data_IF_763209562693
#
_entry.id   IF_763209562693
#
_cell.length_a   1.000
_cell.length_b   1.000
_cell.length_c   1.000
_cell.angle_alpha   90.00
_cell.angle_beta   90.00
_cell.angle_gamma   90.00
#
_symmetry.space_group_name_H-M   'P 1'
#
loop_
_entity.id
_entity.type
_entity.pdbx_description
1 polymer ?
#
# COMPACT_ATOMS: atom_id res chain seq x y z
N UNK A 1 4.03 -7.70 22.01
CA UNK A 1 2.74 -6.98 21.88
C UNK A 1 2.90 -6.04 21.66
N UNK A 2 2.38 -5.91 20.19
CA UNK A 2 2.43 -4.21 19.63
C UNK A 2 1.83 -2.91 21.06
N UNK A 3 2.21 -1.87 21.01
CA UNK A 3 1.73 -0.68 21.31
C UNK A 3 0.67 -0.19 21.66
N UNK A 4 -0.28 -0.15 22.78
CA UNK A 4 -1.83 0.03 22.14
C UNK A 4 -1.62 1.70 21.79
N UNK A 5 -2.51 2.33 20.61
CA UNK A 5 -2.60 3.40 20.21
C UNK A 5 -3.72 4.22 20.96
N UNK A 6 -4.43 3.79 21.20
CA UNK A 6 -5.77 4.31 21.84
C UNK A 6 -5.52 4.86 22.83
N UNK A 7 -5.82 6.35 23.40
CA UNK A 7 -5.03 7.19 24.27
C UNK A 7 -4.01 8.08 24.55
N UNK A 8 -3.30 7.68 23.73
CA UNK A 8 -2.10 8.57 23.46
C UNK A 8 -2.51 9.69 22.66
N UNK A 9 -1.35 10.68 23.84
CA UNK A 9 -1.51 12.19 23.23
C UNK A 9 -0.85 12.72 21.71
N UNK A 10 -1.75 13.10 20.96
CA UNK A 10 -0.60 13.14 19.43
C UNK A 10 -0.19 14.65 19.72
N UNK A 11 -0.82 15.67 20.43
CA UNK A 11 -0.73 17.07 20.88
C UNK A 11 -1.42 17.72 21.62
N UNK A 12 -0.23 18.49 22.35
CA UNK A 12 -1.36 19.71 23.28
C UNK A 12 -0.50 20.96 23.79
N UNK A 13 -1.21 21.84 24.20
CA UNK A 13 -0.57 23.39 24.93
C UNK A 13 -1.63 23.65 25.40
N UNK A 14 -1.29 24.37 26.41
CA UNK A 14 -1.94 25.53 27.21
C UNK A 14 -1.84 26.59 26.34
N UNK A 15 -3.50 27.27 25.97
CA UNK A 15 -3.55 28.39 25.71
C UNK A 15 -3.44 29.83 25.98
N UNK A 16 -3.00 30.66 25.73
CA UNK A 16 -2.85 32.30 26.12
C UNK A 16 -3.80 32.63 27.54
N UNK A 17 -4.97 32.15 27.22
CA UNK A 17 -6.21 32.27 28.24
C UNK A 17 -5.74 31.27 29.96
N UNK A 18 -5.38 30.02 29.30
CA UNK A 18 -4.97 29.19 30.66
C UNK A 18 -6.22 27.62 30.45
N UNK A 19 -6.56 27.70 29.21
CA UNK A 19 -7.38 26.58 28.19
C UNK A 19 -5.96 25.47 28.25
N UNK A 20 -6.11 24.21 29.20
CA UNK A 20 -5.38 22.84 28.83
C UNK A 20 -5.81 22.02 27.34
N UNK A 21 -5.24 22.59 25.81
CA UNK A 21 -5.96 21.45 25.11
C UNK A 21 -5.34 20.12 24.93
N UNK A 22 -5.90 18.86 24.32
CA UNK A 22 -5.04 17.87 24.77
C UNK A 22 -5.70 17.05 22.94
N UNK A 23 -5.22 17.28 22.10
CA UNK A 23 -5.49 16.04 20.74
C UNK A 23 -5.12 14.71 21.46
N UNK A 24 -5.98 13.64 21.53
CA UNK A 24 -5.73 12.27 21.54
C UNK A 24 -6.59 11.45 20.52
N UNK A 25 -5.88 9.96 21.14
CA UNK A 25 -6.05 9.26 20.45
C UNK A 25 -7.24 8.43 20.30
N UNK A 26 -8.22 8.15 19.27
CA UNK A 26 -9.76 7.22 19.95
C UNK A 26 -9.39 6.08 18.81
N UNK A 27 -10.59 5.02 18.82
CA UNK A 27 -10.69 4.16 17.85
C UNK A 27 -11.49 5.02 16.74
N UNK A 28 -11.81 4.47 15.30
CA UNK A 28 -12.40 4.80 14.51
C UNK A 28 -14.23 4.57 14.92
N UNK A 29 -14.39 3.28 15.40
CA UNK A 29 -15.40 3.12 15.64
C UNK A 29 -15.61 1.03 14.87
N UNK A 30 -16.34 1.48 14.26
CA UNK A 30 -16.63 0.11 13.51
C UNK A 30 -16.34 0.24 12.14
N UNK A 31 -15.22 -0.86 11.92
CA UNK A 31 -14.28 -1.13 10.44
C UNK A 31 -15.30 -2.43 9.70
N UNK A 32 -15.45 -2.05 8.86
CA UNK A 32 -15.86 -2.60 7.83
C UNK A 32 -14.46 -3.96 6.64
N UNK A 33 -14.65 -4.40 6.88
CA UNK A 33 -13.21 -5.30 5.86
C UNK A 33 -13.85 -6.25 4.83
N UNK A 34 -13.93 -6.27 3.07
CA UNK A 34 -14.10 -6.69 2.06
C UNK A 34 -13.05 -7.17 1.51
N UNK A 35 -13.12 -8.63 1.88
CA UNK A 35 -12.32 -9.14 1.48
C UNK A 35 -12.24 -10.27 0.26
N UNK A 36 -11.53 -10.83 -0.69
CA UNK A 36 -11.58 -12.51 -1.76
C UNK A 36 -10.70 -13.21 -1.52
N UNK A 37 -10.45 -14.34 -1.34
CA UNK A 37 -9.81 -16.13 -1.64
C UNK A 37 -8.95 -15.66 -0.92
N UNK A 38 -8.78 -15.16 0.40
CA UNK A 38 -7.84 -14.83 2.04
C UNK A 38 -8.18 -15.19 3.22
N UNK A 39 -8.77 -16.58 3.59
CA UNK A 39 -9.22 -16.58 4.74
C UNK A 39 -8.26 -16.00 5.86
N UNK A 40 -7.12 -15.56 5.67
CA UNK A 40 -6.18 -15.74 6.77
C UNK A 40 -6.76 -13.83 7.35
N UNK A 41 -6.75 -13.05 6.52
CA UNK A 41 -7.55 -11.67 5.99
C UNK A 41 -8.41 -11.83 7.67
N UNK A 42 -9.24 -12.68 7.87
CA UNK A 42 -10.37 -12.83 8.86
C UNK A 42 -9.57 -12.85 10.24
N UNK A 43 -8.80 -13.13 10.58
CA UNK A 43 -8.05 -13.08 11.81
C UNK A 43 -6.82 -12.08 11.77
N UNK A 44 -6.30 -11.72 10.61
CA UNK A 44 -5.16 -10.66 10.66
C UNK A 44 -5.95 -9.32 10.80
N UNK A 45 -7.23 -9.10 10.24
CA UNK A 45 -7.91 -7.70 10.11
C UNK A 45 -8.56 -7.65 11.38
N UNK A 46 -9.32 -8.66 12.41
CA UNK A 46 -9.83 -8.63 13.72
C UNK A 46 -8.62 -8.38 14.68
N UNK A 47 -7.39 -9.03 14.63
CA UNK A 47 -6.98 -9.15 15.55
C UNK A 47 -6.23 -7.31 15.82
N UNK A 48 -5.92 -6.33 14.71
CA UNK A 48 -5.67 -5.25 14.33
C UNK A 48 -6.47 -4.32 14.39
N UNK A 49 -8.14 -4.42 14.11
CA UNK A 49 -8.98 -4.08 14.60
C UNK A 49 -9.27 -4.00 16.32
N UNK A 50 -9.47 -5.07 16.93
CA UNK A 50 -9.50 -5.27 18.17
C UNK A 50 -8.45 -4.57 19.40
N UNK A 51 -7.27 -4.44 18.37
CA UNK A 51 -6.07 -4.13 19.09
C UNK A 51 -6.36 -2.29 18.81
N UNK A 52 -6.08 -1.81 18.06
CA UNK A 52 -6.90 -0.72 18.20
C UNK A 52 -8.32 -0.04 18.63
N UNK A 53 -8.73 -0.87 19.36
CA UNK A 53 -10.22 -0.66 20.20
C UNK A 53 -11.33 -0.75 18.93
N UNK A 54 -11.37 -1.20 17.96
CA UNK A 54 -12.33 -1.29 16.70
C UNK A 54 -13.54 -2.66 16.78
N UNK A 55 -14.67 -2.22 16.61
CA UNK A 55 -15.70 -3.39 16.45
C UNK A 55 -15.35 -3.70 15.10
N UNK A 56 -15.18 -4.57 14.26
CA UNK A 56 -15.09 -5.44 13.27
C UNK A 56 -15.82 -6.46 12.47
N UNK A 57 -16.51 -5.62 11.26
CA UNK A 57 -17.45 -6.48 10.54
C UNK A 57 -16.43 -7.14 9.22
N UNK A 58 -16.98 -8.49 9.37
CA UNK A 58 -15.59 -9.19 8.07
C UNK A 58 -16.66 -10.00 7.37
N UNK A 59 -16.32 -9.11 5.70
CA UNK A 59 -17.17 -9.88 4.59
C UNK A 59 -16.27 -10.15 3.79
N UNK A 60 -15.66 -11.79 3.83
CA UNK A 60 -15.16 -12.19 2.97
C UNK A 60 -16.04 -12.79 2.06
N UNK A 61 -14.92 -13.45 0.74
CA UNK A 61 -15.85 -14.40 -0.72
C UNK A 61 -16.44 -15.56 -0.08
N UNK A 62 -17.76 -16.11 -0.88
CA UNK A 62 -18.00 -17.02 -0.78
C UNK A 62 -17.10 -18.62 -0.97
N UNK A 63 -16.17 -18.20 -1.96
CA UNK A 63 -15.11 -19.48 -2.04
C UNK A 63 -14.39 -19.45 -0.60
N UNK A 64 -14.87 -18.71 0.41
CA UNK A 64 -13.71 -19.00 1.58
C UNK A 64 -14.76 -18.91 2.66
N UNK A 65 -16.42 -19.19 2.32
CA UNK A 65 -17.11 -18.71 3.98
C UNK A 65 -17.27 -19.29 4.71
N UNK A 66 -17.04 -20.78 4.24
CA UNK A 66 -16.93 -21.64 5.62
C UNK A 66 -15.85 -21.71 6.43
N UNK A 67 -14.58 -21.51 5.85
CA UNK A 67 -13.20 -21.27 6.66
C UNK A 67 -13.30 -20.12 7.37
N UNK A 68 -13.56 -18.88 6.66
CA UNK A 68 -14.01 -17.68 7.44
C UNK A 68 -15.25 -17.69 8.91
N UNK A 69 -16.28 -18.42 8.46
CA UNK A 69 -17.28 -19.06 9.83
C UNK A 69 -16.25 -19.56 10.99
N UNK A 70 -15.39 -20.39 10.61
CA UNK A 70 -14.43 -21.56 11.63
C UNK A 70 -14.07 -20.54 12.59
N UNK A 71 -12.78 -19.33 11.87
CA UNK A 71 -12.36 -18.85 12.01
C UNK A 71 -12.89 -17.24 13.10
N UNK A 72 -13.99 -16.84 12.60
CA UNK A 72 -14.58 -16.01 13.25
C UNK A 72 -15.34 -16.56 14.69
N UNK A 73 -15.65 -18.14 14.45
CA UNK A 73 -16.46 -18.41 15.22
C UNK A 73 -14.98 -18.47 16.52
N UNK A 74 -13.51 -19.21 16.33
CA UNK A 74 -12.55 -19.20 17.21
C UNK A 74 -12.42 -17.88 17.89
N UNK A 75 -12.51 -16.64 17.20
CA UNK A 75 -12.07 -15.66 17.22
C UNK A 75 -12.77 -14.85 18.48
N UNK A 76 -14.29 -15.03 17.90
CA UNK A 76 -14.82 -14.40 19.66
C UNK A 76 -15.37 -15.21 20.43
N UNK A 77 -14.79 -16.80 20.49
CA UNK A 77 -15.20 -17.16 21.41
C UNK A 77 -13.88 -16.83 22.63
N UNK A 78 -12.35 -16.83 21.55
CA UNK A 78 -11.68 -16.23 22.48
C UNK A 78 -11.38 -14.08 23.24
N UNK A 79 -12.46 -13.78 22.30
CA UNK A 79 -12.69 -12.22 22.85
C UNK A 79 -13.75 -12.51 23.80
N UNK A 80 -14.94 -13.24 23.94
CA UNK A 80 -15.69 -13.51 25.31
C UNK A 80 -15.07 -14.25 26.14
N UNK A 81 -13.90 -14.98 26.10
CA UNK A 81 -13.25 -15.59 27.04
C UNK A 81 -12.08 -14.48 27.91
N UNK A 82 -11.54 -13.43 26.93
CA UNK A 82 -11.17 -12.72 27.68
C UNK A 82 -12.33 -11.19 28.64
N UNK A 83 -13.63 -11.40 28.46
CA UNK A 83 -14.13 -10.51 29.48
C UNK A 83 -15.13 -9.29 28.31
N UNK A 84 -14.82 -9.99 26.90
CA UNK A 84 -14.63 -8.13 26.17
C UNK A 84 -16.32 -8.63 24.97
N UNK A 85 -17.15 -8.19 24.95
CA UNK A 85 -18.35 -8.46 24.03
C UNK A 85 -17.58 -9.15 22.75
N UNK A 86 -18.22 -10.24 22.61
CA UNK A 86 -18.12 -10.99 21.48
C UNK A 86 -18.27 -10.60 20.20
N UNK A 87 -19.81 -9.99 20.45
CA UNK A 87 -20.06 -8.59 18.72
C UNK A 87 -18.78 -8.09 18.44
N UNK A 88 -18.12 -7.34 19.27
CA UNK A 88 -16.68 -6.58 18.46
C UNK A 88 -16.27 -6.98 17.74
N UNK A 89 -16.63 -8.60 16.95
CA UNK A 89 -15.99 -9.17 16.04
C UNK A 89 -17.58 -10.67 15.26
N UNK A 90 -17.65 -9.87 13.95
CA UNK A 90 -19.04 -10.37 13.31
C UNK A 90 -18.45 -10.72 11.73
N UNK A 91 -18.96 -11.83 11.38
CA UNK A 91 -18.66 -12.31 10.32
C UNK A 91 -20.30 -11.50 9.17
N UNK A 92 -20.15 -10.98 8.15
CA UNK A 92 -20.88 -10.09 7.06
C UNK A 92 -21.40 -11.75 6.40
N UNK A 93 -22.75 -12.03 6.17
CA UNK A 93 -23.03 -13.10 5.21
C UNK A 93 -22.64 -13.29 3.93
N UNK A 94 -21.65 -13.72 3.68
CA UNK A 94 -20.92 -13.73 2.41
C UNK A 94 -21.31 -14.83 1.15
N UNK A 95 -22.42 -15.23 1.66
CA UNK A 95 -23.49 -16.25 0.33
C UNK A 95 -24.10 -15.43 -0.86
N UNK A 96 -24.06 -14.07 -0.74
CA UNK A 96 -24.45 -13.25 -2.03
C UNK A 96 -23.79 -11.84 -1.52
N UNK A 97 -24.07 -11.28 -3.44
CA UNK A 97 -23.71 -9.73 -3.33
C UNK A 97 -24.46 -8.93 -2.27
N UNK A 98 -25.60 -9.61 -2.17
CA UNK A 98 -26.23 -8.42 -1.42
C UNK A 98 -26.02 -7.73 -0.41
N UNK A 99 -25.26 -8.42 0.36
CA UNK A 99 -24.57 -8.19 1.82
C UNK A 99 -23.34 -6.99 1.83
N UNK A 100 -22.99 -7.30 0.83
CA UNK A 100 -21.63 -6.37 0.60
C UNK A 100 -22.24 -4.96 0.33
N UNK A 101 -23.26 -4.54 -0.68
CA UNK A 101 -23.78 -3.59 -0.95
C UNK A 101 -24.81 -3.66 0.37
N UNK A 102 -25.50 -4.22 1.16
CA UNK A 102 -25.72 -3.43 2.64
C UNK A 102 -24.59 -2.66 3.27
N UNK A 103 -23.61 -3.61 3.05
CA UNK A 103 -22.43 -2.95 4.15
C UNK A 103 -21.67 -2.02 3.61
N UNK A 104 -21.82 -1.66 2.43
CA UNK A 104 -21.06 -0.54 1.87
C UNK A 104 -21.89 0.70 2.10
N UNK A 105 -23.25 0.61 2.07
CA UNK A 105 -24.18 1.50 1.99
C UNK A 105 -24.70 1.69 4.20
N UNK A 106 -24.24 1.41 4.46
CA UNK A 106 -24.45 1.39 6.37
C UNK A 106 -23.68 2.50 6.64
N UNK A 107 -23.50 3.63 6.27
CA UNK A 107 -23.25 4.90 6.80
C UNK A 107 -24.13 5.32 8.02
N UNK A 108 -23.29 5.51 9.33
CA UNK A 108 -23.78 5.80 10.65
C UNK A 108 -24.12 4.51 11.34
N UNK A 109 -23.55 3.87 10.88
CA UNK A 109 -23.17 2.05 11.36
C UNK A 109 -21.68 1.69 11.56
N UNK A 110 -21.18 1.97 10.12
CA UNK A 110 -20.09 1.56 9.76
C UNK A 110 -18.90 2.91 9.49
N UNK A 111 -18.55 3.39 10.38
CA UNK A 111 -17.20 4.64 10.59
C UNK A 111 -16.23 4.25 9.17
N UNK A 112 -15.79 3.13 8.48
CA UNK A 112 -14.71 2.93 7.80
C UNK A 112 -14.63 1.84 7.01
N UNK A 113 -14.65 1.81 5.39
CA UNK A 113 -14.66 0.36 4.76
C UNK A 113 -13.09 0.39 4.02
N UNK A 114 -12.51 -0.75 4.28
CA UNK A 114 -11.20 -1.36 3.87
C UNK A 114 -11.10 -2.53 2.66
N UNK A 115 -11.59 -2.31 1.55
CA UNK A 115 -11.46 -3.59 0.44
C UNK A 115 -10.09 -4.05 0.67
N UNK A 116 -9.91 -5.22 0.44
CA UNK A 116 -8.66 -6.29 0.06
C UNK A 116 -9.02 -7.36 -0.83
N UNK A 117 -8.65 -6.82 -2.15
CA UNK A 117 -8.51 -7.74 -3.25
C UNK A 117 -8.27 -7.30 -4.53
N UNK A 118 -8.39 -7.72 -5.55
CA UNK A 118 -8.19 -7.16 -6.68
C UNK A 118 -8.38 -5.58 -7.12
N UNK A 119 -7.92 -5.09 -8.35
CA UNK A 119 -8.35 -4.05 -8.58
C UNK A 119 -10.25 -3.81 -8.81
N UNK A 120 -10.63 -4.16 -9.14
CA UNK A 120 -12.00 -4.47 -9.82
C UNK A 120 -13.04 -4.20 -8.24
N UNK A 121 -12.25 -4.91 -7.53
CA UNK A 121 -13.29 -5.07 -6.28
C UNK A 121 -12.90 -4.13 -5.46
N UNK A 122 -11.96 -3.50 -5.09
CA UNK A 122 -11.58 -1.90 -4.86
C UNK A 122 -12.55 -0.74 -5.19
N UNK A 123 -12.32 -0.65 -6.45
CA UNK A 123 -12.82 0.39 -7.33
C UNK A 123 -14.65 -0.13 -6.80
N UNK A 124 -15.17 -1.01 -7.05
CA UNK A 124 -16.53 -1.16 -6.89
C UNK A 124 -16.95 -0.25 -5.16
N UNK A 125 -15.47 -1.10 -3.93
CA UNK A 125 -15.82 -0.25 -3.28
C UNK A 125 -15.96 1.17 -2.78
N UNK A 126 -14.99 1.39 -3.58
CA UNK A 126 -14.70 2.93 -3.79
C UNK A 126 -15.60 3.89 -4.22
N UNK A 127 -16.19 3.14 -5.29
CA UNK A 127 -17.19 4.13 -6.18
C UNK A 127 -18.27 4.11 -5.79
N UNK A 128 -19.08 2.88 -5.23
CA UNK A 128 -19.98 2.37 -4.73
C UNK A 128 -20.88 3.02 -3.45
N UNK A 129 -19.65 3.04 -2.85
CA UNK A 129 -19.91 3.02 -1.24
C UNK A 129 -20.42 4.67 -0.59
N UNK A 130 -21.16 4.15 0.37
CA UNK A 130 -21.80 5.58 0.69
C UNK A 130 -20.88 6.22 2.36
N UNK A 131 -20.61 4.86 3.12
CA UNK A 131 -19.62 4.70 4.33
C UNK A 131 -18.55 5.32 3.60
N UNK A 132 -17.42 5.89 4.50
CA UNK A 132 -16.24 6.26 4.01
C UNK A 132 -15.11 5.02 3.74
N UNK A 133 -14.22 5.22 2.63
CA UNK A 133 -13.33 4.18 2.47
C UNK A 133 -11.97 4.59 2.72
N UNK A 134 -10.90 3.42 3.29
CA UNK A 134 -9.49 3.85 2.98
C UNK A 134 -9.14 2.71 1.48
N UNK A 135 -9.16 3.40 0.94
CA UNK A 135 -8.60 2.50 -0.29
C UNK A 135 -7.08 1.91 -0.43
N UNK A 136 -7.00 0.44 -0.60
CA UNK A 136 -5.81 0.04 -0.35
C UNK A 136 -5.53 -0.24 -2.15
N UNK A 137 -4.23 0.50 -2.58
CA UNK A 137 -4.36 1.06 -4.04
C UNK A 137 -3.65 -1.01 -4.40
N UNK A 138 -4.09 -0.31 -6.20
CA UNK A 138 -3.25 -1.32 -6.96
C UNK A 138 -1.48 -0.94 -7.11
N UNK A 139 -0.16 -1.74 -7.60
CA UNK A 139 0.51 -1.57 -7.38
C UNK A 139 1.46 -1.33 -8.67
N UNK A 140 1.33 -0.20 -9.71
CA UNK A 140 2.37 0.20 -10.44
C UNK A 140 3.18 0.43 -10.18
N UNK A 141 4.31 -0.04 -9.71
CA UNK A 141 5.51 0.84 -8.82
C UNK A 141 6.40 0.52 -10.34
N UNK A 142 7.67 1.59 -9.84
CA UNK A 142 8.81 2.20 -11.27
C UNK A 142 10.20 2.19 -10.34
N UNK A 143 11.34 2.12 -10.83
CA UNK A 143 12.15 1.58 -10.44
C UNK A 143 12.91 2.52 -11.83
N UNK A 144 13.68 3.84 -11.48
CA UNK A 144 15.07 4.40 -12.18
C UNK A 144 15.90 4.60 -11.99
N UNK A 145 16.95 4.04 -12.77
CA UNK A 145 18.24 4.06 -12.76
C UNK A 145 18.66 5.44 -13.15
N UNK A 146 19.34 6.36 -12.25
CA UNK A 146 19.79 7.85 -12.36
C UNK A 146 21.13 7.64 -13.35
N UNK A 147 21.32 8.51 -14.20
CA UNK A 147 22.57 8.94 -14.88
C UNK A 147 23.90 8.44 -13.59
N UNK A 148 24.01 8.83 -12.35
CA UNK A 148 24.60 8.56 -11.25
C UNK A 148 24.56 7.46 -10.46
N UNK A 149 23.94 6.11 -11.15
CA UNK A 149 24.05 4.83 -10.73
C UNK A 149 25.01 4.62 -10.28
N UNK A 150 25.23 3.63 -9.21
CA UNK A 150 26.16 2.50 -8.88
C UNK A 150 25.36 1.05 -9.37
N UNK A 151 25.74 0.61 -10.56
CA UNK A 151 25.15 -0.18 -11.38
C UNK A 151 24.41 -1.49 -10.80
N UNK A 152 25.51 -1.93 -10.44
CA UNK A 152 25.65 -3.35 -9.06
C UNK A 152 24.33 -3.32 -8.62
N UNK A 153 24.43 -2.45 -7.84
CA UNK A 153 23.31 -1.79 -7.11
C UNK A 153 22.07 -1.75 -7.38
N UNK A 154 22.17 -0.94 -8.57
CA UNK A 154 20.79 -1.01 -9.48
C UNK A 154 20.42 -2.23 -9.78
N UNK A 155 21.32 -3.20 -10.61
CA UNK A 155 20.23 -4.85 -10.56
C UNK A 155 19.58 -5.43 -9.68
N UNK A 156 20.66 -4.90 -8.18
CA UNK A 156 20.20 -5.90 -6.86
C UNK A 156 18.74 -5.59 -6.89
N UNK A 157 18.73 -3.97 -6.77
CA UNK A 157 17.30 -3.74 -6.51
C UNK A 157 16.09 -3.90 -7.64
N UNK A 158 16.65 -3.48 -8.89
CA UNK A 158 15.89 -3.86 -9.69
C UNK A 158 15.42 -5.68 -9.71
N UNK A 159 15.97 -6.48 -9.59
CA UNK A 159 16.12 -8.07 -9.37
C UNK A 159 15.14 -8.41 -8.46
N UNK A 160 15.45 -7.53 -6.69
CA UNK A 160 14.65 -7.56 -5.62
C UNK A 160 13.28 -6.91 -5.89
N UNK A 161 13.30 -5.79 -6.20
CA UNK A 161 12.06 -5.24 -6.83
C UNK A 161 11.25 -5.89 -7.11
N UNK A 162 11.56 -6.66 -8.49
CA UNK A 162 10.54 -7.57 -9.48
C UNK A 162 10.39 -9.01 -9.31
N UNK A 163 11.63 -9.51 -8.93
CA UNK A 163 11.44 -11.00 -8.98
C UNK A 163 11.66 -11.76 -7.55
N UNK A 164 11.64 -10.84 -6.24
CA UNK A 164 11.45 -11.42 -4.72
C UNK A 164 10.32 -12.20 -4.70
N UNK A 165 8.80 -11.69 -5.29
CA UNK A 165 7.51 -12.14 -5.00
C UNK A 165 6.80 -10.97 -6.09
N UNK A 166 6.53 -12.14 -7.15
CA UNK A 166 5.36 -11.14 -8.03
C UNK A 166 4.68 -10.91 -8.16
N UNK A 167 3.43 -11.81 -7.47
CA UNK A 167 1.93 -11.61 -6.98
C UNK A 167 1.71 -10.43 -6.08
N UNK A 168 2.82 -9.34 -5.78
CA UNK A 168 2.14 -8.59 -4.28
C UNK A 168 2.25 -6.85 -5.03
N UNK A 169 1.27 -6.25 -4.46
CA UNK A 169 0.90 -4.56 -5.47
C UNK A 169 2.30 -3.56 -4.88
N UNK A 170 4.04 -4.54 -4.59
CA UNK A 170 5.04 -3.35 -4.32
C UNK A 170 6.13 -3.78 -5.30
N UNK A 171 5.92 -4.65 -6.11
CA UNK A 171 6.97 -5.51 -7.12
C UNK A 171 6.88 -3.88 -8.09
N UNK A 172 8.20 -4.27 -8.77
CA UNK A 172 8.05 -3.21 -9.83
C UNK A 172 8.02 -3.39 -10.81
N UNK A 173 6.94 -2.80 -11.57
CA UNK A 173 6.31 -2.88 -13.03
C UNK A 173 7.12 -2.12 -14.21
N UNK A 174 7.70 -1.16 -13.87
CA UNK A 174 8.36 -0.71 -14.31
C UNK A 174 9.52 -0.41 -14.59
N UNK A 175 10.60 -0.44 -15.53
CA UNK A 175 12.31 0.26 -15.29
C UNK A 175 12.56 1.26 -16.19
N UNK A 176 12.86 2.49 -15.26
CA UNK A 176 13.30 3.30 -16.10
C UNK A 176 14.59 3.71 -16.07
N UNK A 177 15.28 3.70 -17.27
CA UNK A 177 16.86 3.76 -17.10
C UNK A 177 17.28 5.39 -17.77
N UNK A 178 18.05 5.66 -17.41
CA UNK A 178 18.94 7.28 -18.08
C UNK A 178 19.25 7.01 -19.29
N UNK A 179 19.44 7.55 -20.26
CA UNK A 179 20.18 7.75 -20.94
C UNK A 179 21.86 7.11 -21.25
N UNK A 180 22.42 8.28 -20.43
CA UNK A 180 24.08 8.35 -19.74
C UNK A 180 24.69 7.12 -19.56
N UNK A 181 23.81 5.76 -18.98
CA UNK A 181 24.15 4.51 -18.12
C UNK A 181 23.39 3.51 -18.63
N UNK A 182 22.40 3.43 -20.09
CA UNK A 182 21.45 2.66 -20.51
C UNK A 182 22.95 1.31 -21.59
N UNK A 183 23.83 2.18 -22.24
CA UNK A 183 24.72 1.61 -22.76
C UNK A 183 25.44 0.68 -21.99
N UNK A 184 25.72 0.62 -20.87
CA UNK A 184 26.23 0.36 -19.36
C UNK A 184 25.76 -0.84 -18.79
N UNK A 185 24.10 -0.37 -18.66
CA UNK A 185 23.52 -1.02 -17.38
C UNK A 185 22.33 -1.83 -18.11
N UNK A 186 21.70 -1.70 -19.07
CA UNK A 186 20.79 -2.40 -19.89
C UNK A 186 21.24 -3.85 -20.24
N UNK A 187 22.74 -4.21 -20.69
CA UNK A 187 23.30 -5.77 -21.18
C UNK A 187 23.13 -6.03 -19.46
N UNK A 188 23.52 -5.67 -18.44
CA UNK A 188 23.63 -6.21 -16.99
C UNK A 188 22.26 -6.86 -17.01
N UNK A 189 21.04 -5.60 -16.08
CA UNK A 189 20.10 -5.85 -16.18
C UNK A 189 19.16 -7.00 -17.12
N UNK A 190 19.18 -6.93 -18.17
CA UNK A 190 18.41 -7.65 -19.21
C UNK A 190 19.23 -9.10 -19.17
N UNK A 191 20.24 -9.38 -18.85
CA UNK A 191 20.98 -10.76 -18.48
C UNK A 191 20.65 -11.14 -17.03
N UNK A 192 19.97 -10.43 -15.34
CA UNK A 192 20.11 -10.77 -14.74
C UNK A 192 18.32 -10.75 -15.13
N UNK A 193 17.73 -10.11 -15.34
CA UNK A 193 15.93 -10.05 -15.71
C UNK A 193 15.88 -11.85 -16.57
N UNK A 194 16.48 -12.22 -17.36
CA UNK A 194 16.44 -13.14 -18.25
C UNK A 194 16.92 -14.45 -16.83
N UNK A 195 17.79 -14.84 -16.57
CA UNK A 195 18.65 -15.57 -15.08
C UNK A 195 16.78 -15.75 -14.30
N UNK A 196 16.64 -14.54 -14.08
CA UNK A 196 15.16 -14.39 -13.06
C UNK A 196 13.86 -14.80 -14.25
N UNK A 197 13.96 -15.47 -15.70
CA UNK A 197 12.99 -15.51 -16.14
C UNK A 197 11.69 -14.73 -16.38
N UNK A 198 12.09 -13.30 -16.65
CA UNK A 198 11.36 -11.67 -16.29
C UNK A 198 11.21 -12.12 -18.06
N UNK A 199 10.34 -11.35 -18.73
CA UNK A 199 9.85 -11.16 -20.16
C UNK A 199 9.66 -9.25 -19.59
N UNK A 200 10.48 -8.55 -20.74
CA UNK A 200 10.73 -7.42 -20.75
C UNK A 200 9.85 -6.88 -21.75
N UNK A 201 8.80 -5.89 -21.75
CA UNK A 201 8.43 -4.86 -22.65
C UNK A 201 9.05 -3.89 -22.33
N UNK A 202 9.77 -3.74 -23.92
CA UNK A 202 10.88 -2.52 -24.23
C UNK A 202 10.17 -1.81 -25.14
N UNK A 203 10.56 -0.44 -24.97
CA UNK A 203 11.04 0.35 -25.69
C UNK A 203 12.17 0.22 -27.00
N UNK A 204 12.19 1.06 -28.24
CA UNK A 204 13.25 0.64 -29.11
C UNK A 204 14.38 0.64 -28.39
N UNK A 205 14.56 1.26 -27.96
CA UNK A 205 15.92 2.16 -26.79
C UNK A 205 16.93 0.80 -26.45
N UNK A 206 15.73 0.40 -25.26
CA UNK A 206 16.14 -0.83 -24.37
C UNK A 206 16.18 -2.46 -25.85
N UNK A 207 15.58 -2.02 -26.42
CA UNK A 207 15.36 -2.87 -27.35
C UNK A 207 16.47 -3.49 -28.07
N UNK A 208 17.62 -2.40 -28.36
CA UNK A 208 19.20 -2.28 -29.10
C UNK A 208 19.65 -2.58 -28.12
N UNK A 209 19.48 -3.22 -27.01
CA UNK A 209 20.52 -3.97 -26.04
C UNK A 209 20.58 -5.35 -26.93
N UNK A 210 19.29 -5.89 -26.76
CA UNK A 210 18.89 -7.10 -26.21
C UNK A 210 19.54 -8.23 -26.85
N UNK A 211 19.95 -8.32 -28.29
CA UNK A 211 20.05 -9.32 -28.86
C UNK A 211 21.08 -10.28 -28.35
N UNK A 212 22.21 -9.70 -27.22
CA UNK A 212 23.15 -10.98 -26.56
C UNK A 212 22.87 -10.97 -25.16
N UNK A 213 21.93 -10.77 -24.97
CA UNK A 213 21.03 -10.65 -23.21
C UNK A 213 20.49 -12.25 -23.21
N UNK A 214 20.48 -12.71 -23.46
CA UNK A 214 19.66 -13.68 -23.56
C UNK A 214 17.76 -13.87 -23.07
N UNK A 215 17.62 -12.56 -22.57
CA UNK A 215 16.29 -12.04 -22.12
C UNK A 215 15.13 -11.94 -23.13
N UNK A 216 14.38 -12.36 -22.64
CA UNK A 216 12.79 -12.46 -23.60
C UNK A 216 12.34 -11.14 -24.03
N UNK A 217 12.91 -10.37 -24.92
CA UNK A 217 12.55 -9.32 -25.00
C UNK A 217 11.44 -9.00 -26.31
N UNK A 218 10.06 -7.90 -25.63
CA UNK A 218 9.07 -7.86 -26.69
C UNK A 218 8.99 -6.52 -26.80
N UNK A 219 8.23 -5.85 -27.92
CA UNK A 219 8.06 -4.42 -27.91
C UNK A 219 6.98 -4.51 -26.96
N UNK A 220 6.97 -2.83 -26.20
CA UNK A 220 6.05 -2.31 -25.69
C UNK A 220 5.23 -1.65 -26.33
N UNK A 221 3.37 -1.72 -25.65
CA UNK A 221 2.79 -0.97 -26.12
C UNK A 221 2.50 0.14 -24.90
N UNK A 222 1.60 1.30 -25.54
CA UNK A 222 0.81 2.12 -24.67
C UNK A 222 0.42 1.17 -23.21
N UNK A 223 -0.27 0.16 -23.45
CA UNK A 223 -1.36 -0.53 -22.45
C UNK A 223 -0.11 -0.87 -21.21
N UNK A 224 1.32 -1.17 -21.67
CA UNK A 224 2.31 -1.85 -20.32
C UNK A 224 2.80 -1.22 -19.70
N UNK A 225 2.40 0.68 -19.66
CA UNK A 225 3.11 1.56 -19.20
C UNK A 225 2.04 1.75 -17.81
N UNK A 226 0.58 1.44 -18.19
CA UNK A 226 -0.39 1.35 -16.92
C UNK A 226 -0.42 -0.12 -16.10
N UNK A 227 0.12 -1.17 -17.13
CA UNK A 227 -0.61 -2.25 -16.25
C UNK A 227 0.59 -3.18 -15.04
N UNK A 228 -0.74 -3.03 -14.04
CA UNK A 228 0.32 -4.10 -12.81
C UNK A 228 0.16 -5.49 -13.29
N UNK A 229 1.55 -6.07 -13.77
CA UNK A 229 1.25 -7.60 -14.46
C UNK A 229 1.08 -7.87 -12.77
N UNK A 230 1.78 -8.46 -11.95
CA UNK A 230 1.70 -9.31 -11.51
C UNK A 230 2.32 -10.74 -11.43
N UNK A 231 3.29 -10.61 -12.49
CA UNK A 231 4.31 -11.75 -12.78
C UNK A 231 5.38 -11.76 -13.05
N UNK A 232 6.06 -12.66 -13.71
CA UNK A 232 7.31 -12.33 -14.21
C UNK A 232 7.81 -11.55 -15.38
N UNK A 233 6.67 -10.47 -15.27
CA UNK A 233 6.95 -9.69 -16.50
C UNK A 233 7.10 -7.90 -16.29
N UNK A 234 7.89 -7.27 -16.74
CA UNK A 234 8.48 -5.71 -16.63
C UNK A 234 8.22 -4.91 -17.88
N UNK A 235 7.79 -3.62 -17.85
CA UNK A 235 8.18 -2.52 -18.74
C UNK A 235 9.68 -1.91 -18.47
N UNK A 236 9.53 -1.32 -19.76
CA UNK A 236 11.09 -1.19 -20.09
C UNK A 236 11.69 0.16 -20.74
N UNK A 237 11.71 1.32 -20.55
CA UNK A 237 11.78 2.05 -21.67
C UNK A 237 13.80 3.23 -21.00
N UNK A 238 14.03 3.75 -21.79
CA UNK A 238 15.25 5.14 -21.65
C UNK A 238 14.84 6.08 -21.66
N UNK A 239 15.04 6.97 -20.71
CA UNK A 239 14.52 8.09 -20.32
C UNK A 239 15.87 9.17 -20.79
N UNK A 240 15.91 10.31 -21.28
CA UNK A 240 16.93 11.35 -21.03
C UNK A 240 17.41 12.01 -19.78
N UNK A 241 16.15 12.04 -19.30
CA UNK A 241 16.36 12.88 -17.74
C UNK A 241 15.63 12.69 -16.35
N UNK A 242 16.33 13.11 -15.39
CA UNK A 242 15.46 12.92 -14.20
C UNK A 242 13.71 13.11 -14.14
N UNK A 243 13.48 14.45 -15.06
CA UNK A 243 12.66 14.93 -15.23
C UNK A 243 11.50 14.30 -16.38
N UNK A 244 12.20 13.66 -16.65
CA UNK A 244 11.48 12.77 -17.76
C UNK A 244 11.32 11.24 -17.39
N UNK A 245 11.85 11.09 -16.15
CA UNK A 245 11.40 9.67 -15.10
C UNK A 245 10.29 9.87 -14.57
N UNK A 246 10.32 11.83 -13.57
CA UNK A 246 9.42 12.05 -13.09
C UNK A 246 8.33 12.15 -14.09
N UNK A 247 8.21 12.48 -14.77
CA UNK A 247 7.16 13.07 -16.35
C UNK A 247 6.45 11.49 -16.65
N UNK A 248 7.35 10.39 -16.63
CA UNK A 248 6.62 9.69 -17.00
C UNK A 248 5.81 8.61 -15.63
N UNK A 249 6.57 8.81 -14.54
CA UNK A 249 6.37 8.07 -13.16
C UNK A 249 4.64 9.03 -12.70
N UNK A 250 4.72 10.32 -13.23
CA UNK A 250 3.65 10.99 -12.81
C UNK A 250 2.37 10.71 -13.61
N UNK A 251 2.75 10.12 -14.90
CA UNK A 251 1.47 9.81 -15.66
C UNK A 251 0.77 8.63 -15.87
N UNK A 252 1.76 7.21 -15.26
CA UNK A 252 1.31 5.84 -15.06
C UNK A 252 1.18 5.19 -13.79
N UNK A 253 2.21 5.70 -12.40
CA UNK A 253 1.71 5.74 -11.15
C UNK A 253 0.69 5.50 -10.45
N UNK A 254 0.37 4.31 -9.86
CA UNK A 254 -0.96 3.99 -8.91
C UNK A 254 -0.79 4.77 -7.60
N UNK A 255 0.04 5.46 -7.78
CA UNK A 255 0.48 6.54 -6.50
C UNK A 255 1.38 4.81 -4.88
N UNK A 256 2.46 4.48 -5.50
CA UNK A 256 2.33 2.99 -4.22
C UNK A 256 3.55 3.16 -3.72
N UNK A 257 4.68 3.09 -4.64
CA UNK A 257 5.66 2.82 -4.56
C UNK A 257 6.92 3.16 -5.72
N UNK A 258 8.06 4.21 -5.85
CA UNK A 258 8.87 4.77 -6.40
C UNK A 258 10.11 4.20 -5.79
N UNK A 259 11.17 4.19 -7.08
CA UNK A 259 12.57 3.86 -6.18
C UNK A 259 13.26 4.57 -7.67
N UNK A 260 14.25 5.21 -6.99
CA UNK A 260 15.74 6.07 -7.66
C UNK A 260 16.70 5.40 -7.07
N UNK A 261 18.04 4.94 -7.99
CA UNK A 261 18.92 4.48 -7.81
C UNK A 261 19.76 5.35 -8.29
N UNK A 262 20.61 5.80 -7.36
CA UNK A 262 21.73 6.99 -7.77
C UNK A 262 22.49 7.40 -6.60
N UNK A 263 23.86 7.80 -6.86
CA UNK A 263 24.38 8.18 -5.66
C UNK A 263 24.81 9.90 -5.58
N UNK A 264 24.14 10.51 -6.42
CA UNK A 264 24.23 12.02 -6.00
C UNK A 264 22.79 12.23 -5.51
N UNK A 265 23.39 12.64 -4.46
CA UNK A 265 22.27 13.62 -2.94
C UNK A 265 21.17 14.50 -4.15
N UNK A 266 22.07 15.21 -4.73
CA UNK A 266 20.78 16.24 -5.49
C UNK A 266 19.91 15.42 -6.57
N UNK A 267 20.46 14.41 -7.05
CA UNK A 267 19.16 13.36 -7.91
C UNK A 267 18.01 13.06 -6.65
N UNK A 268 18.18 12.13 -5.84
CA UNK A 268 17.70 12.15 -4.68
C UNK A 268 16.49 12.99 -3.67
N UNK A 269 17.63 13.93 -3.66
CA UNK A 269 16.27 14.59 -3.10
C UNK A 269 15.15 15.07 -3.92
N UNK A 270 16.01 15.54 -5.40
CA UNK A 270 14.63 16.23 -6.26
C UNK A 270 13.78 15.16 -6.73
N UNK A 271 14.23 13.71 -6.77
CA UNK A 271 13.26 12.69 -7.27
C UNK A 271 12.15 12.46 -5.93
N UNK A 272 12.88 12.65 -4.20
CA UNK A 272 11.96 12.38 -3.60
C UNK A 272 10.98 13.70 -3.56
N UNK A 273 11.44 15.44 -3.88
CA UNK A 273 10.19 16.02 -3.57
C UNK A 273 9.63 16.29 -4.80
N UNK A 274 9.58 15.49 -6.05
CA UNK A 274 8.69 15.81 -7.34
C UNK A 274 7.70 14.63 -7.30
N UNK A 275 7.96 12.86 -7.17
CA UNK A 275 7.59 12.15 -6.88
C UNK A 275 6.31 12.50 -5.56
N UNK A 276 4.99 11.81 -6.24
CA UNK A 276 4.01 11.99 -5.05
C UNK A 276 3.55 10.79 -5.21
N UNK A 277 4.39 9.60 -4.94
CA UNK A 277 3.59 8.46 -4.03
C UNK A 277 3.20 8.08 -2.52
N UNK A 278 3.04 7.19 -2.45
CA UNK A 278 3.15 6.76 -0.51
C UNK A 278 4.57 6.47 -0.05
N UNK A 279 5.09 5.75 -0.95
CA UNK A 279 6.33 5.19 -0.65
C UNK A 279 8.08 5.94 -1.26
N UNK A 280 8.73 6.63 -1.70
CA UNK A 280 9.55 6.90 -2.26
C UNK A 280 11.24 6.41 -1.92
N UNK A 281 11.41 5.54 -2.61
CA UNK A 281 12.83 4.79 -2.25
C UNK A 281 14.19 5.77 -2.77
N UNK A 282 15.07 5.61 -1.92
CA UNK A 282 15.93 6.04 -2.53
C UNK A 282 17.31 5.08 -2.38
N UNK A 283 17.92 4.49 -3.48
CA UNK A 283 18.78 3.52 -3.04
C UNK A 283 18.08 1.81 -2.40
N UNK A 284 16.90 1.99 -2.50
CA UNK A 284 16.22 1.07 -1.77
C UNK A 284 15.19 -0.24 -2.98
N UNK A 285 14.62 -1.25 -2.63
CA UNK A 285 13.84 -1.98 -3.45
C UNK A 285 12.29 -1.42 -3.04
N UNK A 286 11.54 -1.17 -4.15
CA UNK A 286 10.39 -1.21 -3.92
C UNK A 286 9.55 -2.41 -2.91
N UNK A 287 10.25 -3.43 -2.77
CA UNK A 287 9.32 -4.47 -2.15
C UNK A 287 9.49 -4.02 -0.32
N UNK A 288 10.35 -3.11 0.32
CA UNK A 288 10.30 -2.78 1.63
C UNK A 288 8.86 -1.97 1.64
N UNK A 289 7.98 -1.43 1.23
CA UNK A 289 6.80 -1.02 1.59
C UNK A 289 6.04 -2.09 1.93
N UNK A 290 6.22 -2.13 3.44
CA UNK A 290 5.16 -3.41 4.10
C UNK A 290 5.63 -2.76 5.61
N UNK A 291 4.36 -3.02 6.02
CA UNK A 291 4.46 -2.88 7.48
C UNK A 291 5.20 -3.62 8.27
N UNK A 292 5.45 -5.05 8.42
CA UNK A 292 6.75 -5.61 9.13
C UNK A 292 7.56 -5.04 8.78
N UNK A 293 8.08 -4.54 7.04
CA UNK A 293 9.61 -3.94 6.70
C UNK A 293 9.51 -2.43 7.15
N UNK A 294 9.12 -1.74 7.47
CA UNK A 294 8.81 -0.51 8.30
C UNK A 294 8.46 -0.26 9.93
N UNK A 295 8.51 -1.70 10.40
CA UNK A 295 8.91 -1.79 12.06
C UNK A 295 6.89 -1.41 12.64
N UNK A 296 6.35 -1.68 12.02
CA UNK A 296 5.07 -1.45 12.37
C UNK A 296 4.38 -2.90 13.14
N UNK A 297 5.15 -4.13 13.04
CA UNK A 297 4.73 -5.36 13.13
C UNK A 297 3.81 -5.72 12.67
N UNK A 298 2.64 -4.94 11.80
CA UNK A 298 1.84 -5.78 11.31
C UNK A 298 0.99 -4.68 10.51
N UNK A 299 0.38 -5.27 9.43
CA UNK A 299 -0.34 -4.16 8.73
C UNK A 299 -1.67 -4.70 8.27
N UNK A 300 -2.83 -3.41 8.09
CA UNK A 300 -3.99 -3.87 7.25
C UNK A 300 -4.26 -3.91 5.89
N UNK A 301 -2.93 -3.27 5.59
CA UNK A 301 -3.09 -3.13 3.90
C UNK A 301 -2.42 -1.92 3.38
N UNK A 302 -1.95 -1.45 2.22
CA UNK A 302 -1.02 -0.50 2.06
C UNK A 302 -2.37 1.32 1.09
N UNK A 303 -2.29 1.75 1.88
CA UNK A 303 -3.52 3.00 1.30
C UNK A 303 -2.02 3.77 0.43
N UNK A 304 -3.01 3.86 -0.88
CA UNK A 304 -2.25 4.58 -1.92
C UNK A 304 -3.12 6.22 -1.62
N UNK A 305 -3.86 6.36 -0.94
CA UNK A 305 -4.91 7.76 -0.95
C UNK A 305 -4.22 8.79 0.00
N UNK A 306 -4.11 10.44 -0.31
CA UNK A 306 -3.79 11.18 0.46
C UNK A 306 -4.72 11.16 1.61
N UNK A 307 -5.47 10.95 1.74
CA UNK A 307 -6.74 11.36 3.35
C UNK A 307 -6.53 9.99 4.21
N UNK A 308 -6.28 10.81 5.40
CA UNK A 308 -6.18 10.02 6.63
C UNK A 308 -5.29 8.85 6.43
N UNK A 309 -5.02 8.20 5.86
CA UNK A 309 -3.76 7.25 6.26
C UNK A 309 -3.33 7.28 4.71
N UNK A 310 -1.68 6.92 4.85
CA UNK A 310 -1.20 6.99 3.67
C UNK A 310 0.30 5.99 3.28
N UNK A 311 0.18 4.73 3.12
CA UNK A 311 1.32 3.80 3.48
C UNK A 311 0.86 2.76 4.00
N UNK A 312 1.77 1.48 4.18
CA UNK A 312 1.78 0.66 5.22
C UNK A 312 0.92 1.12 6.33
N UNK A 313 -0.50 -0.05 6.61
CA UNK A 313 -1.54 0.96 7.81
C UNK A 313 -1.47 0.31 8.76
N UNK A 314 -0.49 0.63 9.99
CA UNK A 314 -0.69 -0.18 11.31
C UNK A 314 -1.97 -0.19 12.35
N UNK A 315 -1.35 0.06 13.38
CA UNK A 315 -2.42 0.54 14.41
C UNK A 315 -3.16 1.84 14.55
N UNK A 316 -2.26 3.17 14.64
CA UNK A 316 -2.31 4.36 14.31
C UNK A 316 -3.20 4.33 13.47
N UNK A 317 -2.84 3.87 12.19
CA UNK A 317 -4.16 4.15 10.92
C UNK A 317 -5.52 4.02 11.35
N UNK A 318 -5.81 2.79 12.20
CA UNK A 318 -6.53 2.27 12.42
C UNK A 318 -8.11 3.15 13.74
N UNK A 319 -6.96 4.11 13.76
CA UNK A 319 -7.54 5.66 14.88
C UNK A 319 -8.26 6.78 14.17
N UNK A 320 -8.73 7.71 15.16
CA UNK A 320 -8.59 9.00 15.03
C UNK A 320 -8.41 9.45 15.77
N UNK A 321 -8.54 10.75 15.86
CA UNK A 321 -7.94 11.80 17.07
C UNK A 321 -9.61 13.10 17.36
N UNK A 322 -9.10 13.09 18.57
CA UNK A 322 -10.13 14.38 19.73
C UNK A 322 -9.82 15.12 20.38
N UNK A 323 -10.17 16.69 20.30
CA UNK A 323 -9.99 17.52 21.11
C UNK A 323 -10.43 17.39 22.89
N UNK A 324 -9.54 17.34 23.86
CA UNK A 324 -9.51 17.16 25.13
C UNK A 324 -9.47 18.99 25.24
N UNK A 325 -10.84 19.63 26.08
CA UNK A 325 -10.21 20.98 26.27
C UNK A 325 -10.60 20.79 27.73
N UNK A 326 -9.89 20.98 28.54
CA UNK A 326 -10.06 21.76 30.22
C UNK A 326 -9.82 22.86 30.40
N UNK A 327 -10.59 23.62 30.77
CA UNK A 327 -11.30 24.92 31.17
C UNK A 327 -11.24 24.91 32.96
N UNK A 328 -11.08 26.00 33.87
CA UNK A 328 -11.68 26.61 34.67
C UNK A 328 -12.82 27.57 34.85
N UNK A 329 -14.06 27.28 33.77
CA UNK A 329 -14.70 28.34 34.06
C UNK A 329 -14.90 29.33 32.75
N UNK A 330 -13.84 28.90 31.35
CA UNK A 330 -13.65 29.87 30.56
C UNK A 330 -14.50 29.96 29.76
N UNK A 331 -15.29 31.32 29.54
CA UNK A 331 -16.09 31.43 28.11
C UNK A 331 -15.71 32.49 26.95
N UNK A 332 -16.37 32.07 25.63
CA UNK A 332 -16.29 33.09 25.01
C UNK A 332 -16.79 34.36 24.90
N UNK A 333 -16.34 35.39 24.78
CA UNK A 333 -17.20 36.67 24.05
C UNK A 333 -16.99 37.47 22.86
#
# INVERSE_FOLDING_TARGET
>A
ALPDPVGEIVRGSTLPNGIDLRQVRVPLGVVGIIYEGRPNVTVDAAALCLKSGNAVLLRGSSSAYQSNTALVRVVRDAVGGAGLPADAVQLVPGESRDSVRELMRARGLVDVLIPRGGASLINTVVQESTVPVIETGTGNCHVYVDAHADLDMAVDILINSKAQRVGVCNAAETLLVHQDVAAEFLPRALAALAEAGVTVHADDRVMAHAKDSGANVVEATPEDWETEYLSYDIAAAVVDSLDKAVEHIRLWTSGHTEAIVTTSQQAARRFTQLVDSTTVAVNASTRFTDGGQFGFGAEIGISTQKLHARGPMGLPELTSTKYIVTGDGHVRR
#
